data_IF_727632676628
#
_entry.id   IF_727632676628
#
_cell.length_a   1.000
_cell.length_b   1.000
_cell.length_c   1.000
_cell.angle_alpha   90.00
_cell.angle_beta   90.00
_cell.angle_gamma   90.00
#
_symmetry.space_group_name_H-M   'P 1'
#
loop_
_entity.id
_entity.type
_entity.pdbx_description
1 polymer ?
#
# COMPACT_ATOMS: atom_id res chain seq x y z
N UNK A 1 24.54 -12.23 -6.34
CA UNK A 1 24.04 -11.57 -8.19
C UNK A 1 23.13 -10.64 -7.61
N UNK A 2 21.69 -10.33 -8.50
CA UNK A 2 21.11 -8.73 -8.31
C UNK A 2 20.12 -9.31 -7.23
N UNK A 3 19.57 -10.75 -7.61
CA UNK A 3 18.47 -11.13 -7.04
C UNK A 3 18.47 -11.00 -5.95
N UNK A 4 19.52 -12.02 -5.05
CA UNK A 4 19.62 -12.11 -3.67
C UNK A 4 20.25 -10.27 -3.20
N UNK A 5 20.52 -10.01 -3.62
CA UNK A 5 20.72 -8.19 -3.28
C UNK A 5 19.32 -7.26 -3.09
N UNK A 6 18.30 -7.26 -4.11
CA UNK A 6 17.03 -7.02 -3.59
C UNK A 6 16.05 -7.56 -3.22
N UNK A 7 15.81 -8.46 -3.35
CA UNK A 7 15.33 -9.36 -2.93
C UNK A 7 14.20 -9.09 -1.54
N UNK A 8 14.99 -8.82 -0.58
CA UNK A 8 14.61 -9.02 0.71
C UNK A 8 13.63 -7.66 0.57
N UNK A 9 14.34 -6.61 0.27
CA UNK A 9 13.92 -5.36 -0.09
C UNK A 9 12.48 -5.58 -0.71
N UNK A 10 12.63 -5.95 -1.84
CA UNK A 10 11.65 -6.12 -3.00
C UNK A 10 10.43 -6.85 -2.42
N UNK A 11 10.53 -8.32 -1.65
CA UNK A 11 9.29 -8.91 -1.49
C UNK A 11 9.03 -7.63 -0.07
N UNK A 12 9.85 -6.94 0.93
CA UNK A 12 8.94 -6.07 1.67
C UNK A 12 7.85 -4.88 1.09
N UNK A 13 8.43 -4.56 -0.02
CA UNK A 13 7.45 -3.76 -1.29
C UNK A 13 6.37 -4.47 -1.71
N UNK A 14 6.30 -5.73 -2.20
CA UNK A 14 5.34 -6.39 -2.26
C UNK A 14 4.22 -7.22 -1.57
N UNK A 15 4.68 -7.00 -0.07
CA UNK A 15 3.92 -7.26 0.54
C UNK A 15 3.11 -5.91 1.40
N UNK A 16 3.23 -4.52 1.13
CA UNK A 16 2.77 -3.84 1.21
C UNK A 16 1.23 -3.78 0.58
N UNK A 17 1.32 -4.27 -0.91
CA UNK A 17 0.50 -4.19 -1.79
C UNK A 17 -0.57 -5.67 -1.77
N UNK A 18 -0.06 -6.92 -1.57
CA UNK A 18 -0.44 -8.18 -0.96
C UNK A 18 -1.28 -8.48 -0.34
N UNK A 19 -2.30 -9.19 -0.58
CA UNK A 19 -2.99 -10.13 1.30
C UNK A 19 -2.53 -10.65 1.99
N UNK A 20 -1.48 -11.30 1.38
CA UNK A 20 -0.51 -12.52 2.25
C UNK A 20 1.11 -12.53 1.74
N UNK A 21 1.67 -13.45 1.97
CA UNK A 21 3.22 -13.36 2.04
C UNK A 21 3.03 -14.05 0.48
N UNK A 22 2.54 -15.40 0.38
CA UNK A 22 2.61 -15.87 -0.94
C UNK A 22 2.10 -15.07 -2.16
N UNK A 23 1.44 -14.38 -2.13
CA UNK A 23 1.08 -13.37 -3.37
C UNK A 23 2.14 -12.24 -3.27
N UNK A 24 2.72 -11.97 -1.89
CA UNK A 24 4.24 -10.95 -2.21
C UNK A 24 4.91 -11.89 -2.72
N UNK A 25 5.37 -12.84 -2.43
CA UNK A 25 6.47 -13.74 -3.09
C UNK A 25 6.36 -14.14 -4.68
N UNK A 26 4.63 -14.85 -5.19
CA UNK A 26 4.27 -14.79 -6.90
C UNK A 26 4.82 -13.18 -6.84
N UNK A 27 4.64 -12.01 -6.72
CA UNK A 27 4.53 -10.86 -7.22
C UNK A 27 6.21 -10.01 -6.99
N UNK A 28 6.69 -10.41 -6.36
CA UNK A 28 8.19 -10.70 -6.64
C UNK A 28 9.01 -11.47 -7.62
N UNK A 29 8.47 -12.17 -7.62
CA UNK A 29 9.13 -13.48 -9.07
C UNK A 29 8.84 -12.30 -10.15
N UNK A 30 7.49 -12.69 -10.65
CA UNK A 30 7.08 -12.27 -11.90
C UNK A 30 7.81 -10.37 -12.16
N UNK A 31 7.87 -9.95 -11.19
CA UNK A 31 8.46 -8.53 -10.85
C UNK A 31 9.92 -8.77 -11.48
N UNK A 32 11.01 -9.48 -10.83
CA UNK A 32 12.00 -10.17 -11.32
C UNK A 32 12.11 -10.29 -12.71
N UNK A 33 11.32 -10.90 -12.71
CA UNK A 33 11.09 -11.80 -14.56
C UNK A 33 11.26 -10.37 -15.65
N UNK A 34 10.60 -9.33 -15.10
CA UNK A 34 10.31 -8.37 -15.98
C UNK A 34 11.56 -7.09 -15.49
N UNK A 35 12.15 -7.11 -14.77
CA UNK A 35 13.56 -6.72 -13.99
C UNK A 35 14.92 -7.40 -15.19
N UNK A 36 14.61 -8.36 -15.07
CA UNK A 36 16.07 -9.26 -16.05
C UNK A 36 15.21 -9.38 -17.61
N UNK A 37 14.76 -9.27 -18.12
CA UNK A 37 13.76 -8.96 -19.55
C UNK A 37 14.19 -7.30 -19.64
N UNK A 38 13.51 -6.73 -18.85
CA UNK A 38 14.10 -5.46 -19.02
C UNK A 38 15.45 -4.16 -18.88
N UNK A 39 16.20 -5.10 -18.31
CA UNK A 39 17.40 -4.27 -17.38
C UNK A 39 18.01 -4.14 -18.40
N UNK A 40 18.11 -4.09 -19.55
CA UNK A 40 18.95 -3.33 -20.80
C UNK A 40 17.99 -1.95 -21.19
N UNK A 41 17.21 -2.00 -21.00
CA UNK A 41 16.29 -0.47 -20.72
C UNK A 41 16.64 0.57 -19.45
N UNK A 42 17.27 0.58 -18.56
CA UNK A 42 17.36 1.14 -17.52
C UNK A 42 18.79 2.23 -17.83
N UNK A 43 17.82 3.71 -17.59
CA UNK A 43 19.10 4.54 -18.37
C UNK A 43 20.01 5.52 -17.91
N UNK A 44 19.67 4.98 -16.12
CA UNK A 44 20.48 5.60 -15.21
C UNK A 44 20.16 6.67 -14.82
N UNK A 45 18.88 7.12 -15.18
CA UNK A 45 18.19 8.64 -14.38
C UNK A 45 18.16 8.20 -13.27
N UNK A 46 18.16 7.76 -12.28
CA UNK A 46 18.66 7.36 -10.85
C UNK A 46 18.50 6.13 -10.68
N UNK A 47 18.66 5.71 -9.38
CA UNK A 47 18.97 4.12 -8.55
C UNK A 47 18.08 2.95 -9.38
N UNK A 48 19.31 2.05 -9.29
CA UNK A 48 18.73 0.87 -9.88
C UNK A 48 17.74 0.35 -8.92
N UNK A 49 17.42 0.51 -7.45
CA UNK A 49 17.00 0.53 -6.74
C UNK A 49 15.61 0.53 -6.60
N UNK A 50 15.61 2.21 -6.83
CA UNK A 50 14.13 2.61 -7.35
C UNK A 50 13.81 2.13 -8.90
N UNK A 51 14.43 2.04 -9.86
CA UNK A 51 13.96 1.62 -10.91
C UNK A 51 13.30 -0.32 -10.84
N UNK A 52 14.05 -0.80 -10.07
CA UNK A 52 13.44 -2.05 -9.64
C UNK A 52 12.28 -1.94 -8.72
N UNK A 53 12.05 -1.45 -7.60
CA UNK A 53 11.21 -1.01 -6.98
C UNK A 53 9.28 -0.71 -7.69
N UNK A 54 9.57 0.11 -8.76
CA UNK A 54 8.61 0.77 -9.81
C UNK A 54 8.11 -0.52 -10.54
N UNK A 55 8.90 -1.36 -10.61
CA UNK A 55 8.46 -2.55 -11.28
C UNK A 55 7.94 -3.34 -10.47
N UNK A 56 7.94 -4.20 -9.15
CA UNK A 56 7.26 -4.72 -8.57
C UNK A 56 6.26 -4.16 -7.55
N UNK A 57 6.12 -2.64 -7.81
CA UNK A 57 4.70 -1.70 -7.40
C UNK A 57 3.97 -1.94 -8.60
N UNK A 58 4.63 -1.58 -10.05
CA UNK A 58 3.23 -1.96 -11.01
C UNK A 58 3.04 -3.38 -11.02
N UNK A 59 3.65 -4.32 -10.94
CA UNK A 59 3.25 -5.71 -11.26
C UNK A 59 2.32 -5.86 -10.42
N UNK A 60 2.50 -5.54 -9.25
CA UNK A 60 1.54 -5.56 -8.21
C UNK A 60 -0.08 -4.77 -8.14
N UNK A 61 0.20 -3.63 -8.95
CA UNK A 61 -0.83 -3.06 -9.42
C UNK A 61 -1.92 -3.71 -10.53
N UNK A 62 -1.14 -4.05 -11.20
CA UNK A 62 -0.88 -5.09 -12.70
C UNK A 62 -2.00 -5.87 -12.37
N UNK A 63 -1.97 -7.02 -11.32
CA UNK A 63 -2.56 -8.09 -11.02
C UNK A 63 -3.86 -7.79 -10.18
N UNK A 64 -3.87 -6.83 -9.28
CA UNK A 64 -4.93 -6.26 -8.02
C UNK A 64 -6.11 -5.69 -9.47
N UNK A 65 -5.39 -4.67 -10.54
CA UNK A 65 -6.40 -4.16 -11.68
C UNK A 65 -6.99 -5.81 -12.04
N UNK A 66 -6.48 -6.63 -12.78
CA UNK A 66 -7.23 -7.89 -13.20
C UNK A 66 -8.11 -8.24 -12.54
N UNK A 67 -7.68 -8.74 -11.30
CA UNK A 67 -8.94 -9.37 -10.40
C UNK A 67 -10.01 -8.37 -9.80
N UNK A 68 -9.87 -6.57 -10.17
CA UNK A 68 -11.41 -6.24 -9.57
C UNK A 68 -11.82 -5.48 -10.91
N UNK A 69 -11.42 -5.84 -12.00
CA UNK A 69 -11.98 -5.69 -13.15
C UNK A 69 -13.65 -7.14 -13.69
N UNK A 70 -12.85 -7.83 -13.05
CA UNK A 70 -14.39 -9.06 -12.51
C UNK A 70 -15.31 -8.69 -11.22
N UNK A 71 -15.28 -7.55 -10.54
CA UNK A 71 -16.34 -7.14 -9.87
C UNK A 71 -16.62 -5.96 -10.67
N UNK A 72 -18.34 -5.45 -10.83
CA UNK A 72 -18.51 -4.00 -10.60
C UNK A 72 -18.66 -3.58 -9.08
N UNK A 73 -18.53 -2.57 -8.98
CA UNK A 73 -18.52 -1.95 -7.36
C UNK A 73 -19.10 -0.91 -7.44
N UNK A 74 -20.18 -0.64 -7.32
CA UNK A 74 -21.14 0.32 -6.90
C UNK A 74 -20.42 1.31 -6.12
N UNK A 75 -20.61 2.89 -6.98
CA UNK A 75 -20.25 3.97 -6.09
C UNK A 75 -21.34 3.82 -4.91
N UNK A 76 -20.27 4.31 -4.00
CA UNK A 76 -21.14 4.39 -2.46
C UNK A 76 -20.62 5.69 -2.54
N UNK A 77 -21.47 6.76 -2.96
CA UNK A 77 -21.44 8.27 -2.96
C UNK A 77 -21.46 8.68 -0.96
N UNK A 78 -20.95 9.79 -1.12
CA UNK A 78 -21.02 10.62 -0.07
C UNK A 78 -20.66 10.20 1.58
N UNK A 79 -19.94 10.09 1.89
CA UNK A 79 -19.84 10.09 3.57
C UNK A 79 -19.35 11.36 4.11
N UNK A 80 -19.69 11.82 5.10
CA UNK A 80 -19.31 12.74 5.99
C UNK A 80 -18.16 12.31 6.86
N UNK A 81 -16.95 13.57 6.43
CA UNK A 81 -15.56 13.41 7.32
C UNK A 81 -15.50 13.81 8.66
N UNK A 82 -15.22 12.71 9.41
CA UNK A 82 -15.20 12.73 10.74
C UNK A 82 -13.66 13.15 11.07
N UNK A 83 -13.54 14.42 11.69
CA UNK A 83 -12.30 14.98 12.05
C UNK A 83 -11.47 14.24 13.08
N UNK A 84 -10.89 13.37 13.20
CA UNK A 84 -10.07 12.37 13.87
C UNK A 84 -8.79 12.56 13.71
N UNK A 85 -7.98 12.86 15.06
CA UNK A 85 -6.37 13.45 15.00
C UNK A 85 -5.37 12.24 14.31
N UNK A 86 -4.35 12.48 13.64
CA UNK A 86 -3.41 11.91 13.19
C UNK A 86 -2.39 11.14 13.75
N UNK A 87 -2.51 11.50 15.53
CA UNK A 87 -1.99 11.61 16.23
C UNK A 87 -1.21 9.79 17.11
N UNK A 88 -2.15 8.62 16.68
CA UNK A 88 -2.63 7.31 17.07
C UNK A 88 -1.65 6.72 15.95
N UNK A 89 -1.38 7.26 15.03
CA UNK A 89 -0.28 6.08 14.37
C UNK A 89 0.85 5.64 14.61
N UNK A 90 1.75 6.75 15.32
CA UNK A 90 3.20 7.36 15.51
C UNK A 90 3.61 6.15 16.46
N UNK A 91 2.93 5.24 17.51
CA UNK A 91 3.23 4.34 18.44
C UNK A 91 3.07 3.09 17.98
N UNK A 92 3.12 2.66 16.69
CA UNK A 92 2.79 1.21 16.36
C UNK A 92 3.92 0.70 15.41
N UNK A 93 4.63 -0.47 16.24
CA UNK A 93 5.81 -1.13 14.95
C UNK A 93 5.26 -1.26 13.90
N UNK A 94 6.56 -1.64 12.98
CA UNK A 94 6.22 -1.33 11.65
C UNK A 94 5.47 -2.45 11.23
N UNK A 95 6.03 -3.91 11.44
CA UNK A 95 4.96 -5.10 11.28
C UNK A 95 3.58 -4.87 12.02
N UNK A 96 3.39 -4.30 12.57
CA UNK A 96 1.84 -4.48 13.41
C UNK A 96 1.15 -3.41 12.28
N UNK A 97 1.38 -2.34 12.17
CA UNK A 97 0.90 -1.40 11.02
C UNK A 97 0.67 -2.38 9.57
N UNK A 98 1.85 -3.12 8.94
CA UNK A 98 1.85 -3.80 7.54
C UNK A 98 0.94 -4.76 8.26
N UNK A 99 0.39 -5.46 8.93
CA UNK A 99 -0.81 -6.53 9.04
C UNK A 99 -1.83 -5.44 8.89
N UNK A 100 -2.02 -4.76 9.55
CA UNK A 100 -3.55 -3.47 9.32
C UNK A 100 -3.60 -3.50 8.33
N UNK A 101 -2.33 -2.70 7.37
CA UNK A 101 -2.54 -2.13 6.18
C UNK A 101 -3.02 -3.64 5.07
N UNK A 102 -2.59 -4.71 5.22
CA UNK A 102 -2.98 -5.71 4.06
C UNK A 102 -4.07 -6.21 5.30
N UNK A 103 -4.85 -5.65 5.84
CA UNK A 103 -6.37 -5.92 6.03
C UNK A 103 -7.14 -4.81 5.71
N UNK A 104 -6.49 -3.86 4.52
CA UNK A 104 -7.22 -3.35 4.19
C UNK A 104 -8.16 -3.40 2.70
N UNK A 105 -9.16 -3.19 2.22
CA UNK A 105 -9.76 -3.55 1.20
C UNK A 105 -9.03 -3.15 -0.17
N UNK A 106 -8.54 -4.11 -1.03
CA UNK A 106 -7.50 -3.79 -1.99
C UNK A 106 -6.93 -2.30 -2.80
N UNK A 107 -8.53 -1.47 -3.00
CA UNK A 107 -8.50 -0.30 -3.74
C UNK A 107 -7.70 0.54 -2.60
N UNK A 108 -8.37 0.69 -1.62
CA UNK A 108 -7.90 1.45 -0.31
C UNK A 108 -6.55 1.45 0.07
N UNK A 109 -6.42 -0.28 0.23
CA UNK A 109 -4.74 -0.59 0.48
C UNK A 109 -3.77 -0.16 -0.80
N UNK A 110 -4.20 -0.34 -1.81
CA UNK A 110 -3.53 0.50 -2.81
C UNK A 110 -2.87 2.09 -3.09
N UNK A 111 -3.90 2.80 -2.71
CA UNK A 111 -4.31 4.65 -3.03
C UNK A 111 -3.65 4.88 -1.47
N UNK A 112 -3.44 3.98 -0.38
CA UNK A 112 -2.94 4.81 0.91
C UNK A 112 -1.29 3.94 0.68
N UNK A 113 -0.88 3.07 -0.08
CA UNK A 113 0.39 3.14 -0.35
C UNK A 113 1.20 4.05 -1.33
N UNK A 114 0.69 3.93 -2.52
CA UNK A 114 0.82 5.01 -3.04
C UNK A 114 1.37 6.53 -2.65
N UNK A 115 0.02 6.83 -1.85
CA UNK A 115 0.31 8.23 -1.52
C UNK A 115 1.49 8.88 -0.18
N UNK A 116 1.44 7.32 1.02
CA UNK A 116 1.62 7.86 2.14
C UNK A 116 3.24 7.22 2.15
N UNK A 117 3.44 6.16 1.15
CA UNK A 117 4.63 5.86 1.23
C UNK A 117 5.63 6.36 0.22
N UNK A 118 4.78 6.04 -1.07
CA UNK A 118 5.69 6.34 -2.05
C UNK A 118 5.48 7.63 -2.50
N UNK A 119 4.80 8.37 -1.97
CA UNK A 119 4.79 10.17 -2.01
C UNK A 119 3.85 10.68 -3.21
N UNK A 120 3.23 9.83 -4.14
CA UNK A 120 2.61 10.33 -5.31
C UNK A 120 1.49 11.12 -5.10
N UNK A 121 1.03 12.18 -5.83
CA UNK A 121 -0.03 13.30 -5.88
C UNK A 121 -1.41 11.97 -6.37
N UNK A 122 -2.42 12.45 -5.56
CA UNK A 122 -3.69 12.34 -6.35
C UNK A 122 -3.54 11.90 -8.16
N UNK A 123 -3.19 13.04 -8.68
CA UNK A 123 -3.51 13.21 -10.12
C UNK A 123 -2.19 12.13 -10.80
N UNK A 124 -1.20 11.66 -10.40
CA UNK A 124 -0.54 10.72 -10.24
C UNK A 124 -1.31 8.90 -10.22
N UNK A 125 -1.42 8.84 -9.09
CA UNK A 125 -2.16 7.59 -8.45
C UNK A 125 -3.64 7.45 -9.54
N UNK A 126 -3.98 8.52 -10.00
CA UNK A 126 -4.98 8.39 -10.91
C UNK A 126 -5.00 7.66 -11.81
N UNK A 127 -3.81 8.45 -12.66
CA UNK A 127 -3.69 7.75 -13.62
C UNK A 127 -2.77 6.38 -13.83
N UNK A 128 -2.32 6.67 -12.60
CA UNK A 128 -1.30 4.44 -12.85
C UNK A 128 -2.59 3.45 -12.29
N UNK A 129 -3.66 3.89 -11.40
CA UNK A 129 -4.77 3.18 -11.35
C UNK A 129 -6.07 2.54 -12.29
N UNK A 130 -5.96 3.84 -12.81
CA UNK A 130 -7.24 4.55 -14.29
C UNK A 130 -8.31 4.42 -13.40
N UNK A 131 -8.29 5.87 -11.89
CA UNK A 131 -9.45 5.89 -11.33
C UNK A 131 -9.50 7.61 -11.61
N UNK A 132 -10.68 8.17 -11.20
CA UNK A 132 -10.66 9.34 -11.07
C UNK A 132 -9.95 10.10 -10.21
N UNK A 133 -9.20 11.34 -9.95
CA UNK A 133 -8.54 12.09 -8.75
C UNK A 133 -9.50 11.93 -7.97
N UNK A 134 -10.99 12.34 -7.46
CA UNK A 134 -11.82 12.35 -6.25
C UNK A 134 -11.83 10.45 -6.05
N UNK A 135 -11.80 9.70 -7.08
CA UNK A 135 -11.68 7.86 -6.25
C UNK A 135 -10.67 7.58 -5.88
N UNK A 136 -9.43 8.66 -5.81
CA UNK A 136 -7.80 8.31 -4.79
C UNK A 136 -8.32 9.56 -3.92
N UNK A 137 -8.50 10.30 -3.50
CA UNK A 137 -8.56 11.21 -2.63
C UNK A 137 -10.22 10.50 -1.47
N UNK A 138 -11.03 9.93 -2.36
CA UNK A 138 -11.85 9.10 -1.06
C UNK A 138 -11.65 7.56 -0.13
N UNK A 139 -10.87 6.86 -1.44
CA UNK A 139 -10.00 5.86 -1.23
C UNK A 139 -8.65 6.10 0.09
N UNK A 140 -8.18 7.07 -0.44
CA UNK A 140 -7.24 7.42 1.13
C UNK A 140 -8.17 7.93 1.95
N UNK A 141 -9.05 8.19 2.33
CA UNK A 141 -10.11 8.73 3.53
C UNK A 141 -10.85 7.58 4.45
N UNK A 142 -11.04 6.33 3.02
CA UNK A 142 -11.72 5.58 3.56
C UNK A 142 -10.45 4.45 3.99
N UNK A 143 -9.46 4.48 3.63
CA UNK A 143 -7.98 3.35 3.88
C UNK A 143 -7.89 4.26 5.53
N UNK A 144 -7.31 5.48 5.70
CA UNK A 144 -7.37 6.14 7.23
C UNK A 144 -8.16 5.55 8.15
N UNK A 145 -9.66 5.79 7.84
CA UNK A 145 -10.83 5.69 8.98
C UNK A 145 -10.55 4.18 9.30
N UNK A 146 -10.38 3.19 8.44
CA UNK A 146 -10.61 1.93 9.15
C UNK A 146 -9.15 1.67 9.57
N UNK A 147 -7.80 2.24 9.27
CA UNK A 147 -6.84 1.81 9.78
C UNK A 147 -7.34 2.71 11.04
N UNK A 148 -7.51 3.64 11.38
CA UNK A 148 -7.70 4.12 12.70
C UNK A 148 -8.49 3.73 13.63
N UNK A 149 -9.65 2.84 13.09
CA UNK A 149 -10.55 2.31 13.97
C UNK A 149 -9.73 0.75 14.60
N UNK A 150 -8.91 0.04 13.35
CA UNK A 150 -8.24 -1.24 13.71
C UNK A 150 -7.02 -1.03 14.51
N UNK A 151 -6.22 0.27 14.85
CA UNK A 151 -5.80 0.38 15.78
C UNK A 151 -6.28 0.70 17.20
N UNK A 152 -7.49 1.82 17.25
CA UNK A 152 -8.38 2.10 18.37
C UNK A 152 -8.43 0.64 18.89
N UNK A 153 -9.37 -0.24 18.28
CA UNK A 153 -9.79 -1.58 18.55
C UNK A 153 -8.27 -2.56 19.37
N UNK A 154 -7.04 -2.27 18.27
CA UNK A 154 -5.85 -3.42 18.96
C UNK A 154 -5.05 -1.98 19.77
N UNK A 155 -5.19 -1.62 20.08
CA UNK A 155 -4.24 -0.67 21.15
C UNK A 155 -5.11 -0.19 22.17
N UNK A 156 -6.44 -0.35 22.00
CA UNK A 156 -7.00 0.09 23.50
C UNK A 156 -6.95 0.06 24.80
N UNK A 157 -5.94 -1.36 25.07
CA UNK A 157 -5.44 -2.39 26.05
C UNK A 157 -4.69 -1.38 26.95
N UNK A 158 -3.05 -0.75 25.88
CA UNK A 158 -2.22 0.06 25.83
C UNK A 158 -2.59 1.58 26.18
N UNK A 159 -3.72 2.35 25.68
CA UNK A 159 -3.94 3.46 26.30
C UNK A 159 -4.82 3.63 27.78
N UNK A 160 -5.64 2.27 28.00
CA UNK A 160 -6.22 2.31 29.11
C UNK A 160 -5.59 1.71 30.49
N UNK A 161 -4.41 1.67 30.58
CA UNK A 161 -3.12 1.05 31.20
C UNK A 161 -2.31 2.53 31.57
N UNK A 162 -2.27 3.75 31.23
CA UNK A 162 -1.92 5.28 31.33
C UNK A 162 -2.67 5.59 32.22
N UNK A 163 -3.57 5.64 32.63
CA UNK A 163 -4.97 6.67 33.39
C UNK A 163 -4.84 6.02 34.74
N UNK A 164 -3.95 5.41 35.52
CA UNK A 164 -4.18 4.68 36.61
C UNK A 164 -2.87 4.78 37.42
N UNK A 165 -1.97 5.73 37.44
CA UNK A 165 -0.95 6.22 37.80
C UNK A 165 -0.78 7.43 37.82
N UNK A 166 -1.59 8.40 38.86
CA UNK A 166 -1.24 9.50 39.43
C UNK A 166 -2.18 9.86 40.82
#
# INVERSE_FOLDING_TARGET
MLYHQFAPKMFGVCLRYAKDATEAEDNMQDGFIKVFTNLKTFRHDGSLEGWIRRIMINVSLEKIRKQHLLYPVEDVSVYDSVNFSDDVLAKIAADDLMKLIQQLPPRYRMVFNLYVIEGLSHQEIAKEMLITQGTSKSNLARARDILKKKVQENFSELIGQNNYTA
#
